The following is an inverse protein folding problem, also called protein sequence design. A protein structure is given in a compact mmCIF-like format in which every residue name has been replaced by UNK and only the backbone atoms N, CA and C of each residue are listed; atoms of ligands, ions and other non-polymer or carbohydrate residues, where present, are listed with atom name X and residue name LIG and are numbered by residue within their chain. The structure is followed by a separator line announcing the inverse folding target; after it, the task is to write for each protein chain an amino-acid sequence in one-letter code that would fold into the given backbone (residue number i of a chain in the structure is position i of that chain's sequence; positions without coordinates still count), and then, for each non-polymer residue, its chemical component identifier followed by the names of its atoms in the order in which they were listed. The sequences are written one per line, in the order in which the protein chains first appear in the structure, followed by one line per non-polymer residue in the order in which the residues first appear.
data_IF_375720110030
#
_entry.id   IF_375720110030
#
_cell.length_a   1.000
_cell.length_b   1.000
_cell.length_c   1.000
_cell.angle_alpha   90.00
_cell.angle_beta   90.00
_cell.angle_gamma   90.00
#
_symmetry.space_group_name_H-M   'P 1'
#
loop_
_entity.id
_entity.type
_entity.pdbx_description
1 polymer ?
#
# COMPACT_ATOMS: atom_id res chain seq x y z
N UNK A 1 16.41 -17.11 7.21
CA UNK A 1 16.00 -16.03 6.84
C UNK A 1 15.73 -14.77 7.69
N UNK A 2 16.46 -13.66 7.81
CA UNK A 2 15.50 -12.74 9.08
C UNK A 2 14.05 -12.16 8.11
N UNK A 3 12.79 -11.74 8.68
CA UNK A 3 11.98 -11.38 8.27
C UNK A 3 12.75 -9.81 8.07
N UNK A 4 11.88 -9.27 6.00
CA UNK A 4 13.02 -8.04 6.27
C UNK A 4 12.14 -6.87 7.20
N UNK A 5 12.72 -5.99 7.53
CA UNK A 5 12.23 -4.71 8.95
C UNK A 5 11.24 -3.76 7.99
N UNK A 6 10.34 -4.31 8.61
CA UNK A 6 9.41 -2.59 8.01
C UNK A 6 10.25 -1.47 7.30
N UNK A 7 9.85 -0.66 6.23
CA UNK A 7 10.52 0.77 6.26
C UNK A 7 8.85 1.35 7.17
N UNK A 8 9.12 2.74 7.49
CA UNK A 8 8.04 3.75 7.69
C UNK A 8 8.01 4.88 6.59
N UNK A 9 6.82 4.38 6.24
CA UNK A 9 6.06 5.48 5.28
C UNK A 9 5.62 6.48 6.26
N UNK A 10 5.92 8.07 6.05
CA UNK A 10 5.60 8.58 6.37
C UNK A 10 4.87 10.10 5.73
N UNK A 11 3.01 9.77 5.58
CA UNK A 11 2.32 10.98 4.89
C UNK A 11 1.91 11.71 5.55
N UNK A 12 1.42 13.21 5.10
CA UNK A 12 0.44 13.66 5.72
C UNK A 12 -0.85 14.09 4.75
N UNK A 13 -2.28 13.74 5.39
CA UNK A 13 -3.41 13.25 4.83
C UNK A 13 -4.15 14.53 5.05
N UNK A 14 -5.02 14.67 4.18
CA UNK A 14 -6.41 15.58 4.45
C UNK A 14 -7.38 14.50 5.97
N UNK A 15 -7.92 15.29 7.33
CA UNK A 15 -8.39 14.90 8.23
C UNK A 15 -9.62 13.42 7.62
N UNK A 16 -10.49 13.85 6.54
CA UNK A 16 -11.39 13.19 5.93
C UNK A 16 -10.76 11.68 5.60
N UNK A 17 -9.51 11.63 4.92
CA UNK A 17 -8.89 10.33 4.56
C UNK A 17 -8.41 9.71 6.25
N UNK A 18 -7.94 10.69 7.13
CA UNK A 18 -7.90 9.81 8.40
C UNK A 18 -8.61 9.27 8.91
N UNK A 19 -10.05 9.70 8.50
CA UNK A 19 -11.20 9.25 9.03
C UNK A 19 -11.96 8.17 8.39
N UNK A 20 -11.79 8.06 6.72
CA UNK A 20 -12.02 6.93 6.01
C UNK A 20 -11.15 5.52 6.21
N UNK A 21 -10.01 5.82 6.07
CA UNK A 21 -9.00 4.60 6.68
C UNK A 21 -8.96 3.64 7.63
N UNK A 22 -9.57 4.90 8.84
CA UNK A 22 -9.43 4.16 10.44
C UNK A 22 -10.78 3.59 10.23
N UNK A 23 -12.16 4.08 9.72
CA UNK A 23 -13.37 3.38 9.12
C UNK A 23 -13.47 2.18 8.74
N UNK A 24 -12.22 1.68 7.75
CA UNK A 24 -12.38 0.68 6.84
C UNK A 24 -11.67 -0.32 7.91
N UNK A 25 -10.70 -0.06 8.78
CA UNK A 25 -10.38 -1.15 10.05
C UNK A 25 -11.03 -2.10 10.42
N UNK A 26 -12.31 -1.42 11.01
CA UNK A 26 -13.25 -2.40 11.58
C UNK A 26 -14.03 -3.52 10.82
N UNK A 27 -14.17 -2.71 8.92
CA UNK A 27 -14.55 -3.15 8.10
C UNK A 27 -14.00 -4.27 7.75
N UNK A 28 -12.66 -4.50 7.78
CA UNK A 28 -11.98 -5.60 7.12
C UNK A 28 -11.29 -6.65 8.34
N UNK A 29 -12.33 -6.54 9.57
CA UNK A 29 -11.90 -7.07 11.19
C UNK A 29 -13.06 -7.18 11.70
N UNK A 30 -14.42 -7.91 10.75
CA UNK A 30 -15.74 -8.33 11.38
C UNK A 30 -15.24 -8.78 12.87
N UNK A 31 -16.18 -9.34 13.89
CA UNK A 31 -16.19 -10.07 14.81
C UNK A 31 -15.69 -11.41 14.62
N UNK A 32 -15.86 -11.94 13.48
CA UNK A 32 -15.60 -13.12 13.03
C UNK A 32 -14.64 -13.96 12.12
N UNK A 33 -13.98 -12.96 11.89
CA UNK A 33 -12.75 -13.11 10.42
C UNK A 33 -11.91 -14.40 11.01
N UNK A 34 -11.14 -14.75 9.86
CA UNK A 34 -10.53 -15.72 9.92
C UNK A 34 -8.99 -15.63 9.65
N UNK A 35 -8.11 -15.08 11.34
CA UNK A 35 -7.11 -15.09 11.44
C UNK A 35 -6.27 -14.16 11.19
N UNK A 36 -6.38 -13.70 10.45
CA UNK A 36 -5.75 -11.95 9.89
C UNK A 36 -6.49 -10.63 10.39
N UNK A 37 -5.62 -10.01 11.64
CA UNK A 37 -5.90 -8.62 12.06
C UNK A 37 -5.04 -7.92 11.03
N UNK A 38 -6.01 -6.60 10.12
CA UNK A 38 -5.81 -5.78 9.38
C UNK A 38 -5.49 -4.54 9.75
N UNK A 39 -4.59 -4.00 10.19
CA UNK A 39 -3.57 -2.59 10.26
C UNK A 39 -3.98 -1.68 9.37
N UNK A 40 -4.11 -0.35 9.70
CA UNK A 40 -4.04 0.51 9.02
C UNK A 40 -2.81 0.66 8.02
N UNK A 41 -2.04 0.06 8.38
CA UNK A 41 -0.86 0.15 7.42
C UNK A 41 -1.09 -1.17 6.57
N UNK A 42 -1.91 -2.53 6.76
CA UNK A 42 -2.32 -3.20 5.66
C UNK A 42 -3.50 -2.65 4.69
N UNK A 43 -4.22 -1.53 5.60
CA UNK A 43 -5.24 -0.83 4.40
C UNK A 43 -4.70 -0.21 3.75
N UNK A 44 -3.74 0.78 3.99
CA UNK A 44 -3.08 1.99 3.40
C UNK A 44 -1.87 1.36 1.98
N UNK A 45 -1.13 0.23 2.53
CA UNK A 45 -0.86 -0.71 1.64
C UNK A 45 -1.04 -1.15 0.39
N UNK A 46 -2.08 -1.88 0.76
CA UNK A 46 -3.35 -2.81 -0.32
C UNK A 46 -3.75 -1.38 -1.18
N UNK A 47 -4.29 -0.98 -0.63
CA UNK A 47 -4.88 0.79 -1.89
C UNK A 47 -3.50 1.06 -2.49
N UNK A 48 -2.32 1.65 -2.04
CA UNK A 48 -1.28 2.08 -2.48
C UNK A 48 -0.85 0.63 -3.69
N UNK A 49 -0.72 -0.29 -3.37
CA UNK A 49 -0.77 -1.34 -4.25
C UNK A 49 -1.50 -1.93 -5.62
N UNK A 50 -3.02 -1.27 -5.23
CA UNK A 50 -4.54 -1.61 -6.08
C UNK A 50 -4.12 -0.09 -6.98
N UNK A 51 -3.58 0.78 -6.20
CA UNK A 51 -4.16 1.58 -7.19
C UNK A 51 -2.92 1.74 -8.00
N UNK A 52 -1.33 1.44 -7.88
CA UNK A 52 -0.46 1.45 -8.95
C UNK A 52 -0.11 0.33 -9.92
N UNK A 53 -1.47 -0.59 -9.73
CA UNK A 53 -1.95 -1.90 -10.70
C UNK A 53 -3.40 -1.51 -11.79
N UNK A 54 -3.67 -0.48 -11.43
CA UNK A 54 -4.67 -0.12 -12.16
C UNK A 54 -3.47 0.79 -13.67
N UNK A 55 -4.36 0.33 -14.83
CA UNK A 55 -3.53 0.43 -16.60
C UNK A 55 -3.83 2.17 -16.60
N UNK A 56 -4.48 2.56 -16.06
CA UNK A 56 -4.25 3.99 -16.41
C UNK A 56 -3.37 4.90 -15.26
N UNK A 57 -3.06 4.06 -14.66
CA UNK A 57 -1.48 4.68 -13.34
C UNK A 57 -0.62 3.80 -14.05
N UNK A 58 -0.31 3.17 -15.25
CA UNK A 58 0.90 2.29 -15.59
C UNK A 58 1.35 3.18 -16.70
N UNK A 59 1.12 4.36 -17.12
CA UNK A 59 1.22 4.99 -18.12
C UNK A 59 2.42 6.04 -17.09
N UNK A 60 1.96 6.50 -15.89
CA UNK A 60 2.30 7.71 -15.27
C UNK A 60 3.46 7.03 -14.52
N UNK A 61 3.42 5.50 -14.26
CA UNK A 61 5.04 5.11 -13.78
C UNK A 61 6.22 4.74 -14.95
N UNK A 62 5.39 4.65 -16.11
CA UNK A 62 6.32 4.40 -17.22
C UNK A 62 7.21 5.83 -17.42
N UNK A 63 6.21 6.59 -17.53
CA UNK A 63 6.57 8.40 -18.03
C UNK A 63 7.62 8.84 -16.98
N UNK A 64 7.45 8.48 -15.74
CA UNK A 64 8.75 8.74 -14.61
C UNK A 64 9.32 8.02 -14.13
N UNK A 65 9.59 6.53 -15.34
CA UNK A 65 10.89 6.27 -15.09
C UNK A 65 10.98 5.28 -13.53
N UNK A 66 10.05 4.84 -13.06
CA UNK A 66 9.78 4.59 -11.77
C UNK A 66 9.99 3.23 -11.32
N UNK A 67 9.98 2.09 -12.74
CA UNK A 67 10.21 0.47 -12.86
C UNK A 67 12.00 0.77 -12.60
N UNK A 68 12.29 1.16 -13.38
CA UNK A 68 13.93 1.59 -13.52
C UNK A 68 14.56 1.92 -12.32
N UNK A 69 13.97 2.79 -11.82
CA UNK A 69 14.33 3.51 -10.45
C UNK A 69 13.92 2.14 -9.09
N UNK A 70 13.42 1.85 -9.53
CA UNK A 70 13.10 -0.04 -8.60
C UNK A 70 14.00 -0.99 -8.58
N UNK A 71 14.66 -1.29 -9.95
CA UNK A 71 15.42 -2.02 -10.92
C UNK A 71 16.52 -1.93 -9.88
N UNK A 72 17.11 -0.58 -10.01
CA UNK A 72 18.62 0.13 -9.54
C UNK A 72 18.78 -0.13 -8.15
N UNK A 73 17.55 -0.35 -7.71
CA UNK A 73 17.41 -0.16 -5.72
C UNK A 73 17.29 -2.00 -5.50
N UNK A 74 17.05 -2.63 -6.18
CA UNK A 74 17.26 -4.11 -6.34
C UNK A 74 15.84 -4.15 -5.34
N UNK A 75 15.05 -3.70 -6.12
CA UNK A 75 13.15 -3.12 -5.54
C UNK A 75 12.40 -3.57 -6.43
N UNK A 76 12.55 -4.67 -7.51
CA UNK A 76 11.53 -4.83 -8.48
C UNK A 76 10.56 -5.75 -7.85
N UNK A 77 9.32 -5.60 -7.48
CA UNK A 77 8.17 -6.30 -7.49
C UNK A 77 7.54 -6.04 -8.70
N UNK A 78 6.71 -7.50 -8.86
CA UNK A 78 5.13 -7.76 -9.56
C UNK A 78 4.14 -6.37 -9.89
N UNK A 79 4.46 -5.69 -10.31
CA UNK A 79 3.53 -4.48 -10.83
C UNK A 79 2.62 -5.19 -12.02
#
# INVERSE_FOLDING_TARGET
MAKPKPIQFRAQVPPEVDVLVRAIAPLKNPAENDGKEWSISDIATEALIEWLRKPENRQLIEDHNLIKALEQRGLLFEL
#
